data_IF_522988388790
#
_entry.id   IF_522988388790
#
_cell.length_a   1.000
_cell.length_b   1.000
_cell.length_c   1.000
_cell.angle_alpha   90.00
_cell.angle_beta   90.00
_cell.angle_gamma   90.00
#
_symmetry.space_group_name_H-M   'P 1'
#
loop_
_entity.id
_entity.type
_entity.pdbx_description
1 polymer ?
#
# COMPACT_ATOMS: atom_id res chain seq x y z
N UNK A 1 25.68 -11.86 7.86
CA UNK A 1 24.56 -12.43 8.82
C UNK A 1 23.38 -12.07 7.89
N UNK A 2 22.65 -12.91 7.53
CA UNK A 2 21.40 -12.89 6.34
C UNK A 2 20.17 -12.01 7.96
N UNK A 3 19.86 -10.71 7.58
CA UNK A 3 19.03 -10.17 8.51
C UNK A 3 17.65 -10.73 8.13
N UNK A 4 17.09 -11.79 8.93
CA UNK A 4 16.05 -12.07 8.81
C UNK A 4 14.76 -11.21 8.84
N UNK A 5 13.90 -10.88 7.92
CA UNK A 5 12.65 -10.12 7.76
C UNK A 5 12.50 -9.75 8.74
N UNK A 6 12.00 -9.11 9.22
CA UNK A 6 10.78 -8.39 10.67
C UNK A 6 9.57 -9.42 10.11
N UNK A 7 8.87 -10.06 10.88
CA UNK A 7 7.48 -11.12 11.15
C UNK A 7 6.32 -10.24 9.96
N UNK A 8 6.03 -9.04 10.28
CA UNK A 8 5.18 -8.54 9.01
C UNK A 8 5.73 -8.39 7.47
N UNK A 9 6.72 -8.60 7.56
CA UNK A 9 7.60 -8.47 6.01
C UNK A 9 7.46 -9.72 5.79
N UNK A 10 8.23 -10.90 6.18
CA UNK A 10 7.31 -12.39 5.85
C UNK A 10 6.29 -12.71 5.94
N UNK A 11 5.34 -12.23 6.62
CA UNK A 11 3.87 -12.80 5.85
C UNK A 11 3.57 -11.81 4.75
N UNK A 12 3.82 -10.75 4.12
CA UNK A 12 3.79 -10.08 3.15
C UNK A 12 4.66 -11.06 2.21
N UNK A 13 5.50 -11.13 2.52
CA UNK A 13 6.27 -12.16 1.26
C UNK A 13 5.62 -13.46 1.34
N UNK A 14 5.02 -14.23 2.24
CA UNK A 14 4.78 -15.33 1.64
C UNK A 14 2.64 -14.91 1.43
N UNK A 15 2.60 -14.07 1.50
CA UNK A 15 1.12 -13.71 0.91
C UNK A 15 1.90 -13.50 -0.91
N UNK A 16 2.84 -12.62 -1.24
CA UNK A 16 3.08 -12.59 -2.24
C UNK A 16 3.10 -13.83 -3.13
N UNK A 17 4.11 -15.04 -2.48
CA UNK A 17 4.05 -16.10 -3.34
C UNK A 17 2.81 -16.63 -3.39
N UNK A 18 1.67 -16.89 -2.51
CA UNK A 18 0.35 -17.39 -2.19
C UNK A 18 -0.12 -17.14 -3.60
N UNK A 19 -0.24 -15.90 -3.41
CA UNK A 19 -0.75 -14.99 -4.78
C UNK A 19 -0.14 -15.31 -5.95
N UNK A 20 0.91 -15.80 -6.29
CA UNK A 20 1.83 -16.01 -7.74
C UNK A 20 2.77 -14.66 -7.54
N UNK A 21 3.04 -13.93 -6.80
CA UNK A 21 3.98 -12.70 -7.75
C UNK A 21 5.30 -13.24 -6.97
N UNK A 22 6.06 -12.22 -7.60
CA UNK A 22 7.62 -12.87 -8.02
C UNK A 22 8.40 -11.80 -6.77
N UNK A 23 8.31 -10.70 -7.19
CA UNK A 23 8.68 -9.90 -6.55
C UNK A 23 9.37 -10.07 -5.15
N UNK A 24 10.54 -9.65 -5.08
CA UNK A 24 11.10 -9.39 -3.50
C UNK A 24 11.13 -8.45 -2.25
N UNK A 25 10.97 -8.53 -1.30
CA UNK A 25 10.74 -7.90 0.12
C UNK A 25 12.55 -7.37 -0.01
N UNK A 26 12.82 -6.06 -0.64
CA UNK A 26 14.19 -5.52 -0.06
C UNK A 26 13.71 -4.45 1.03
N UNK A 27 14.87 -4.49 1.87
CA UNK A 27 15.15 -3.53 2.87
C UNK A 27 16.11 -2.81 3.29
N UNK A 28 15.63 -1.57 3.08
CA UNK A 28 16.44 -0.37 3.54
C UNK A 28 17.26 -0.40 4.36
N UNK A 29 18.60 0.48 3.93
CA UNK A 29 19.43 0.53 5.66
C UNK A 29 18.58 1.69 6.91
N UNK A 30 18.01 2.83 6.06
CA UNK A 30 17.05 3.57 7.30
C UNK A 30 16.06 3.69 7.00
N UNK A 31 15.12 3.57 7.95
CA UNK A 31 13.50 4.04 7.57
C UNK A 31 12.90 4.90 6.84
N UNK A 32 11.92 4.43 5.73
CA UNK A 32 11.49 5.76 5.12
C UNK A 32 10.35 6.14 5.39
N UNK A 33 10.21 7.10 5.86
CA UNK A 33 8.87 7.84 6.77
C UNK A 33 7.78 8.16 5.47
N UNK A 34 8.16 8.94 4.69
CA UNK A 34 7.32 9.76 3.67
C UNK A 34 7.76 8.92 1.97
N UNK A 35 6.74 9.11 1.11
CA UNK A 35 6.97 8.63 -0.01
C UNK A 35 8.26 9.14 -1.00
N UNK A 36 8.80 10.21 -0.83
CA UNK A 36 9.59 11.08 -0.85
C UNK A 36 11.17 10.66 -0.63
N UNK A 37 11.05 9.77 0.52
CA UNK A 37 12.10 9.35 1.39
C UNK A 37 12.46 7.61 0.81
N UNK A 38 11.24 6.84 0.43
CA UNK A 38 11.26 5.86 -0.67
C UNK A 38 11.66 5.78 -1.58
N UNK A 39 11.02 6.80 -2.55
CA UNK A 39 11.31 7.22 -3.75
C UNK A 39 13.20 7.35 -4.05
N UNK A 40 13.74 8.28 -3.30
CA UNK A 40 14.97 8.24 -3.05
C UNK A 40 15.58 7.25 -2.89
N UNK A 41 15.33 6.00 -2.09
CA UNK A 41 15.73 5.00 -1.82
C UNK A 41 15.59 4.09 -2.47
N UNK A 42 14.65 4.07 -3.45
CA UNK A 42 14.63 3.34 -4.77
C UNK A 42 15.19 3.42 -5.89
N UNK A 43 15.55 4.95 -5.83
CA UNK A 43 15.48 5.36 -7.23
C UNK A 43 14.75 5.74 -8.51
N UNK A 44 13.52 5.99 -7.68
CA UNK A 44 12.21 6.47 -8.36
C UNK A 44 11.25 7.98 -8.41
N UNK A 45 10.50 7.68 -9.68
CA UNK A 45 9.45 9.57 -9.33
C UNK A 45 8.80 8.89 -7.69
N UNK A 46 8.27 10.31 -6.99
CA UNK A 46 7.89 9.90 -6.03
C UNK A 46 6.14 9.21 -6.69
N UNK A 47 5.63 9.67 -7.71
CA UNK A 47 4.48 9.22 -8.15
C UNK A 47 4.53 7.60 -7.77
N UNK A 48 5.51 6.73 -8.16
CA UNK A 48 5.56 5.49 -8.45
C UNK A 48 5.51 4.59 -7.57
N UNK A 49 5.68 5.46 -6.20
CA UNK A 49 5.82 4.70 -4.64
C UNK A 49 4.10 4.55 -4.37
N UNK A 50 3.48 3.37 -3.58
CA UNK A 50 2.37 3.43 -3.44
C UNK A 50 1.66 3.34 -2.13
N UNK A 51 1.41 4.42 -1.80
CA UNK A 51 0.57 4.31 -0.42
C UNK A 51 -0.25 3.69 -0.21
N UNK A 52 -0.28 2.37 1.03
CA UNK A 52 -1.57 2.11 1.36
C UNK A 52 -2.12 2.79 2.63
N UNK A 53 -3.47 3.14 2.73
CA UNK A 53 -3.94 4.03 3.60
C UNK A 53 -5.32 3.44 4.10
N UNK A 54 -5.77 2.99 5.13
CA UNK A 54 -6.65 3.08 5.54
C UNK A 54 -7.92 3.80 5.71
N UNK A 55 -9.09 4.07 5.18
CA UNK A 55 -10.33 4.94 5.58
C UNK A 55 -11.25 3.97 6.12
N UNK A 56 -12.51 4.84 6.54
CA UNK A 56 -13.72 3.89 6.52
C UNK A 56 -14.46 4.56 5.40
N UNK A 57 -15.26 3.62 4.65
CA UNK A 57 -16.63 4.12 3.83
C UNK A 57 -17.48 3.57 4.19
N UNK A 58 -18.25 4.56 4.69
CA UNK A 58 -19.73 4.28 5.35
C UNK A 58 -19.47 3.67 6.80
N UNK A 59 -18.83 3.89 7.56
CA UNK A 59 -18.46 2.54 8.81
C UNK A 59 -17.32 1.65 8.52
N UNK A 60 -17.29 0.92 7.22
CA UNK A 60 -16.69 -0.40 6.91
C UNK A 60 -14.56 0.55 6.64
N UNK A 61 -14.10 -0.58 7.01
CA UNK A 61 -12.81 -0.56 6.25
C UNK A 61 -12.58 -0.70 5.47
N UNK A 62 -11.88 0.19 4.48
CA UNK A 62 -11.17 0.20 3.24
C UNK A 62 -9.63 0.34 3.14
N UNK A 63 -9.25 -0.33 1.76
CA UNK A 63 -8.07 0.09 1.72
C UNK A 63 -8.25 0.57 0.71
N UNK A 64 -7.27 1.92 0.49
CA UNK A 64 -6.62 2.56 -0.68
C UNK A 64 -5.03 3.10 -1.11
N UNK A 65 -5.02 2.09 -2.23
CA UNK A 65 -3.55 2.61 -2.27
C UNK A 65 -3.16 3.33 -3.33
N UNK A 66 -2.76 4.48 -3.01
CA UNK A 66 -2.61 5.57 -3.69
C UNK A 66 -0.75 6.26 -4.33
N UNK A 67 -0.82 7.01 -4.95
CA UNK A 67 0.27 7.33 -5.72
C UNK A 67 0.69 8.23 -4.82
N UNK A 68 2.24 7.66 -4.91
CA UNK A 68 2.80 8.78 -3.52
C UNK A 68 2.69 10.86 -4.08
N UNK A 69 2.35 10.72 -5.31
CA UNK A 69 2.04 12.10 -5.42
C UNK A 69 1.03 12.70 -5.22
N UNK A 70 -0.07 12.02 -5.24
CA UNK A 70 -1.38 11.93 -4.97
C UNK A 70 -1.98 12.50 -3.32
N UNK A 71 -2.93 13.65 -3.00
CA UNK A 71 -3.17 13.59 -1.55
C UNK A 71 -5.09 13.25 -2.22
N UNK A 72 -5.95 12.07 -1.19
CA UNK A 72 -6.80 11.85 -1.16
C UNK A 72 -7.75 12.94 -0.75
N UNK A 73 -8.37 13.45 -1.39
CA UNK A 73 -10.16 14.18 -1.07
C UNK A 73 -10.76 13.36 -0.98
N UNK A 74 -10.88 13.27 0.56
CA UNK A 74 -12.12 12.47 1.56
C UNK A 74 -13.46 12.66 0.55
N UNK A 75 -14.05 13.52 -0.07
CA UNK A 75 -15.35 14.20 -0.39
C UNK A 75 -15.39 13.80 -1.71
N UNK A 76 -14.57 13.94 -2.49
CA UNK A 76 -14.35 13.38 -3.95
C UNK A 76 -14.45 12.18 -4.20
N UNK A 77 -13.01 11.21 -3.21
CA UNK A 77 -13.10 9.88 -3.60
C UNK A 77 -14.19 9.29 -2.68
N UNK A 78 -14.96 9.83 -2.19
CA UNK A 78 -16.37 9.30 -1.38
C UNK A 78 -17.10 9.13 -2.46
N UNK A 79 -17.31 10.69 -2.91
CA UNK A 79 -18.72 10.23 -4.00
C UNK A 79 -18.22 9.46 -5.14
N UNK A 80 -17.05 9.31 -5.12
CA UNK A 80 -16.82 8.02 -6.67
C UNK A 80 -16.97 6.98 -5.76
N UNK A 81 -16.82 6.09 -5.01
CA UNK A 81 -16.84 5.25 -4.21
C UNK A 81 -18.23 4.96 -3.72
N UNK A 82 -19.37 6.01 -3.73
CA UNK A 82 -20.36 5.84 -2.90
C UNK A 82 -21.39 5.92 -2.00
N UNK A 83 -20.24 6.87 -1.23
CA UNK A 83 -20.29 6.62 0.32
C UNK A 83 -19.57 7.87 0.88
N UNK A 84 -19.49 7.60 2.24
CA UNK A 84 -18.73 8.87 2.93
C UNK A 84 -17.62 8.52 3.51
N UNK A 85 -16.65 9.11 3.01
CA UNK A 85 -14.98 8.15 3.47
C UNK A 85 -14.50 9.44 4.09
N UNK A 86 -13.98 8.74 5.80
CA UNK A 86 -12.94 9.36 6.39
C UNK A 86 -11.68 8.57 6.68
N UNK A 87 -11.08 9.05 7.09
CA UNK A 87 -9.41 8.45 7.74
C UNK A 87 -9.80 7.86 8.64
N UNK A 88 -9.22 7.01 8.91
CA UNK A 88 -9.25 5.71 9.83
C UNK A 88 -8.62 5.96 10.98
N UNK A 89 -9.16 5.83 12.16
CA UNK A 89 -7.56 5.93 13.52
C UNK A 89 -6.86 4.93 13.62
N UNK A 90 -5.52 5.51 13.97
CA UNK A 90 -4.20 5.14 14.03
C UNK A 90 -4.78 3.32 14.83
N UNK A 91 -5.05 3.33 15.73
CA UNK A 91 -5.32 2.44 16.44
C UNK A 91 -6.07 1.17 15.30
N UNK A 92 -7.36 1.37 14.79
CA UNK A 92 -7.90 0.81 13.48
C UNK A 92 -6.96 0.42 12.29
N UNK A 93 -6.29 1.45 11.84
CA UNK A 93 -5.44 1.44 10.98
C UNK A 93 -4.77 -0.23 11.44
N UNK A 94 -3.87 -0.30 13.29
CA UNK A 94 -3.37 -1.56 13.20
C UNK A 94 -3.59 -2.55 13.39
N UNK A 95 -5.03 -2.84 13.72
CA UNK A 95 -6.25 -3.17 13.97
C UNK A 95 -6.19 -3.99 13.23
N UNK A 96 -6.71 -4.09 12.02
CA UNK A 96 -7.34 -4.31 10.84
C UNK A 96 -5.96 -4.72 10.17
N UNK A 97 -4.80 -3.97 9.65
CA UNK A 97 -3.75 -4.57 8.89
C UNK A 97 -3.07 -5.62 9.63
N UNK A 98 -2.53 -5.43 10.88
CA UNK A 98 -1.39 -6.04 11.62
C UNK A 98 -0.38 -5.42 11.21
N UNK A 99 0.05 -4.22 11.16
CA UNK A 99 0.91 -3.49 10.34
C UNK A 99 1.50 -2.28 10.85
N UNK A 100 2.46 -1.36 11.08
CA UNK A 100 2.91 -0.19 11.96
C UNK A 100 2.08 0.88 10.95
N UNK A 101 1.84 1.66 11.40
CA UNK A 101 2.24 3.37 10.31
C UNK A 101 3.20 3.49 9.48
N UNK A 102 2.91 3.89 8.39
CA UNK A 102 4.22 4.04 7.64
C UNK A 102 4.41 2.75 7.05
N UNK A 103 4.45 1.80 7.70
CA UNK A 103 4.96 0.52 6.93
C UNK A 103 3.79 -0.60 6.29
N UNK A 104 2.33 0.11 6.22
CA UNK A 104 1.20 -0.60 5.90
C UNK A 104 1.46 -1.07 4.40
N UNK A 105 1.29 -2.55 4.47
CA UNK A 105 1.94 -3.01 2.86
C UNK A 105 -0.11 -3.06 1.97
N UNK A 106 0.24 -3.44 0.38
CA UNK A 106 -1.16 -3.24 0.16
C UNK A 106 -1.76 -4.82 0.44
N UNK A 107 -1.06 -6.07 1.37
CA UNK A 107 -1.71 -7.09 1.43
C UNK A 107 -0.76 -7.76 2.73
N UNK A 108 -1.39 -9.57 3.32
CA UNK A 108 -0.41 -9.51 4.67
C UNK A 108 -1.16 -9.09 5.76
N UNK A 109 -2.53 -8.71 5.74
CA UNK A 109 -3.01 -8.59 6.67
C UNK A 109 -4.01 -9.29 7.39
N UNK A 110 -4.57 -9.63 8.53
CA UNK A 110 -4.87 -10.59 9.08
C UNK A 110 -6.59 -11.02 8.41
N UNK A 111 -7.03 -9.97 7.63
CA UNK A 111 -7.91 -10.20 7.01
C UNK A 111 -8.17 -9.38 5.68
N UNK A 112 -8.49 -9.82 4.77
CA UNK A 112 -8.40 -8.91 3.26
C UNK A 112 -9.53 -7.68 3.64
N UNK A 113 -9.03 -6.54 2.85
CA UNK A 113 -9.78 -5.40 3.47
C UNK A 113 -10.14 -5.02 1.52
N UNK A 114 -11.43 -5.01 1.87
CA UNK A 114 -12.42 -4.50 0.25
C UNK A 114 -10.96 -2.94 -0.20
N UNK A 115 -10.61 -3.03 -1.27
CA UNK A 115 -9.29 -2.60 -1.96
C UNK A 115 -9.33 -1.47 -3.04
N UNK A 116 -9.33 -0.36 -3.25
CA UNK A 116 -9.06 0.65 -4.69
C UNK A 116 -7.83 0.66 -4.91
N UNK A 117 -7.72 0.96 -6.00
CA UNK A 117 -6.45 1.59 -6.50
C UNK A 117 -6.54 2.99 -7.39
N UNK A 118 -5.83 3.97 -6.91
CA UNK A 118 -5.25 4.88 -7.42
C UNK A 118 -4.99 4.46 -8.77
N UNK A 119 -5.96 5.10 -10.05
CA UNK A 119 -5.89 5.31 -11.54
C UNK A 119 -4.56 5.84 -11.73
N UNK A 120 -4.07 6.91 -11.54
CA UNK A 120 -3.00 7.23 -11.95
C UNK A 120 -1.28 6.19 -11.28
N UNK A 121 -1.27 5.07 -11.22
CA UNK A 121 -0.50 4.52 -10.46
C UNK A 121 -0.25 3.66 -11.72
N UNK A 122 -1.09 4.04 -13.08
CA UNK A 122 -0.65 2.85 -14.03
C UNK A 122 0.35 3.60 -15.13
N UNK A 123 0.63 5.13 -14.66
CA UNK A 123 1.36 5.78 -15.71
C UNK A 123 2.58 5.41 -15.73
N UNK A 124 3.38 4.72 -14.46
CA UNK A 124 4.63 4.32 -14.15
C UNK A 124 4.75 3.02 -14.55
N UNK A 125 6.05 2.52 -15.23
CA UNK A 125 6.03 1.23 -15.52
C UNK A 125 6.89 0.37 -14.35
N UNK A 126 6.81 1.07 -13.58
CA UNK A 126 7.25 0.30 -11.75
C UNK A 126 6.73 0.70 -11.14
N UNK A 127 6.37 -0.07 -9.99
CA UNK A 127 5.71 0.83 -8.93
C UNK A 127 6.27 0.36 -7.75
N UNK A 128 6.72 0.95 -6.44
CA UNK A 128 7.25 0.29 -5.13
C UNK A 128 6.25 0.44 -4.08
N UNK A 129 5.67 -0.65 -3.57
CA UNK A 129 4.61 -0.72 -2.09
C UNK A 129 5.52 -1.15 -1.19
N UNK A 130 4.78 -0.89 0.60
CA UNK A 130 5.30 -0.94 1.62
C UNK A 130 5.64 -2.42 1.64
N UNK A 131 6.36 -3.06 2.15
CA UNK A 131 6.68 -4.83 2.54
C UNK A 131 6.25 -5.06 3.75
N UNK A 132 5.51 -4.27 4.56
CA UNK A 132 5.25 -4.57 5.99
C UNK A 132 5.54 -4.08 7.40
N UNK A 133 6.82 -3.14 7.35
CA UNK A 133 7.44 -2.73 8.09
C UNK A 133 7.89 -1.42 7.45
N UNK A 134 7.84 -0.13 8.11
CA UNK A 134 8.29 1.15 7.63
C UNK A 134 9.97 1.37 6.69
N UNK A 135 10.93 0.43 6.66
CA UNK A 135 11.77 -0.28 6.04
C UNK A 135 11.73 -1.09 5.08
N UNK A 136 10.75 -1.52 4.62
CA UNK A 136 10.63 -2.58 3.17
C UNK A 136 9.91 -2.21 2.61
N UNK A 137 10.01 -2.69 0.91
CA UNK A 137 9.67 -2.65 0.09
C UNK A 137 9.51 -3.31 -1.01
N UNK A 138 9.03 -3.43 -2.12
CA UNK A 138 8.72 -4.75 -2.92
C UNK A 138 8.32 -3.72 -4.40
N UNK A 139 8.57 -4.24 -5.21
CA UNK A 139 8.68 -3.79 -6.47
C UNK A 139 7.47 -4.72 -7.31
N UNK A 140 6.24 -4.16 -7.99
CA UNK A 140 5.52 -4.06 -8.83
C UNK A 140 5.51 -3.44 -10.05
N UNK A 141 4.27 -3.73 -10.68
CA UNK A 141 3.67 -3.12 -11.99
C UNK A 141 2.28 -3.24 -11.37
N UNK A 142 1.30 -1.66 -12.08
CA UNK A 142 -0.23 -1.82 -11.80
C UNK A 142 -1.00 -3.26 -11.87
N UNK A 143 -0.77 -3.85 -13.45
CA UNK A 143 -1.58 -5.09 -13.46
C UNK A 143 -1.61 -5.81 -12.47
N UNK A 144 -0.37 -6.26 -12.11
CA UNK A 144 -0.02 -7.15 -11.01
C UNK A 144 -0.51 -6.29 -9.65
N UNK A 145 -0.36 -5.69 -9.16
CA UNK A 145 -0.96 -5.22 -7.98
C UNK A 145 -2.59 -4.95 -8.14
N UNK A 146 -2.89 -4.99 -8.88
CA UNK A 146 -4.43 -5.32 -8.87
C UNK A 146 -4.90 -6.76 -8.70
N UNK A 147 -4.09 -7.89 -10.08
CA UNK A 147 -4.39 -9.03 -9.51
C UNK A 147 -4.33 -9.41 -8.04
N UNK A 148 -3.16 -9.15 -7.34
CA UNK A 148 -2.94 -9.55 -6.38
C UNK A 148 -3.36 -9.21 -5.51
N UNK A 149 -3.87 -7.81 -5.14
CA UNK A 149 -5.22 -7.29 -4.25
C UNK A 149 -6.32 -7.36 -4.59
N UNK A 150 -6.58 -8.15 -5.68
CA UNK A 150 -8.74 -8.30 -6.36
C UNK A 150 -8.85 -6.53 -6.14
N UNK A 151 -7.53 -5.22 -6.03
CA UNK A 151 -8.02 -3.90 -6.18
C UNK A 151 -9.35 -3.86 -7.38
N UNK A 152 -10.30 -2.92 -7.16
CA UNK A 152 -10.92 -2.00 -8.28
C UNK A 152 -10.14 -0.16 -8.08
N UNK A 153 -10.35 -0.46 -9.42
CA UNK A 153 -9.69 1.23 -9.89
C UNK A 153 -10.36 2.36 -9.56
N UNK A 154 -9.59 3.19 -9.33
CA UNK A 154 -10.91 4.60 -8.88
C UNK A 154 -9.62 5.70 -9.09
N UNK A 155 -10.23 7.15 -9.70
CA UNK A 155 -9.55 8.27 -9.70
C UNK A 155 -9.22 8.76 -8.25
N UNK A 156 -7.98 8.90 -8.17
CA UNK A 156 -7.79 9.77 -6.85
C UNK A 156 -6.94 11.36 -7.01
N UNK A 157 -7.60 12.48 -6.51
CA UNK A 157 -7.10 13.46 -6.81
C UNK A 157 -5.92 13.46 -5.91
#
# INVERSE_FOLDING_TARGET
MTRSLHPNAHRVSDTLIARGHHGLIVQQPETVHTAEQAAAAVGVEVGAIVKSLVFLLDDDPILLLVSGAHRVSVERTGERLGGELVPAPSDLVTEVTGQPLGGVAPLGHPTNLPTYIDRALQLHPDLWASGGCPNTLFRTVYSELMRITAAIDVDVD
#
